data_IF_758744695108
#
_entry.id   IF_758744695108
#
_cell.length_a   1.000
_cell.length_b   1.000
_cell.length_c   1.000
_cell.angle_alpha   90.00
_cell.angle_beta   90.00
_cell.angle_gamma   90.00
#
_symmetry.space_group_name_H-M   'P 1'
#
loop_
_entity.id
_entity.type
_entity.pdbx_description
1 polymer ?
#
# COMPACT_ATOMS: atom_id res chain seq x y z
N UNK A 1 -11.80 17.74 -14.15
CA UNK A 1 -12.17 17.16 -13.14
C UNK A 1 -11.66 15.39 -13.01
N UNK A 2 -11.36 14.84 -11.67
CA UNK A 2 -10.73 13.83 -11.48
C UNK A 2 -11.54 12.75 -12.21
N UNK A 3 -10.74 11.96 -12.81
CA UNK A 3 -11.03 10.74 -13.57
C UNK A 3 -11.01 9.42 -12.80
N UNK A 4 -11.30 8.39 -13.37
CA UNK A 4 -11.07 6.78 -13.02
C UNK A 4 -11.22 5.89 -14.04
N UNK A 5 -10.10 5.29 -14.79
CA UNK A 5 -9.93 4.85 -16.08
C UNK A 5 -9.51 3.54 -15.90
N UNK A 6 -9.56 2.28 -16.58
CA UNK A 6 -9.26 1.07 -16.52
C UNK A 6 -7.53 1.45 -17.10
N UNK A 7 -6.95 0.62 -16.70
CA UNK A 7 -5.39 0.44 -16.70
C UNK A 7 -4.84 -1.04 -16.92
N UNK A 8 -4.02 -0.75 -18.47
CA UNK A 8 -3.93 -2.10 -18.71
C UNK A 8 -2.53 -1.61 -19.61
N UNK A 9 -1.38 -2.59 -18.81
CA UNK A 9 0.15 -2.36 -19.55
C UNK A 9 0.37 -3.54 -19.73
N UNK A 10 0.95 -4.09 -20.66
CA UNK A 10 1.89 -5.43 -21.17
C UNK A 10 2.76 -5.72 -20.58
N UNK A 11 3.42 -4.90 -20.23
CA UNK A 11 4.82 -4.74 -19.60
C UNK A 11 6.29 -5.86 -20.09
N UNK A 12 6.03 -6.41 -21.37
CA UNK A 12 6.81 -7.84 -21.57
C UNK A 12 8.47 -6.86 -21.17
N UNK A 13 9.02 -7.82 -21.02
CA UNK A 13 8.84 -9.99 -20.56
C UNK A 13 8.19 -9.96 -18.89
N UNK A 14 7.61 -9.05 -18.42
CA UNK A 14 7.64 -8.88 -17.24
C UNK A 14 6.23 -9.64 -17.28
N UNK A 15 5.50 -9.25 -15.65
CA UNK A 15 3.78 -9.51 -15.47
C UNK A 15 3.02 -8.25 -15.65
N UNK A 16 2.04 -8.45 -16.55
CA UNK A 16 1.12 -7.01 -17.12
C UNK A 16 0.78 -6.61 -15.87
N UNK A 17 0.69 -4.95 -15.96
CA UNK A 17 -0.19 -4.77 -14.82
C UNK A 17 -1.30 -3.91 -15.10
N UNK A 18 -2.48 -5.35 -14.22
CA UNK A 18 -3.48 -4.34 -14.50
C UNK A 18 -4.60 -3.44 -13.74
N UNK A 19 -5.50 -2.52 -14.10
CA UNK A 19 -6.24 -2.58 -12.53
C UNK A 19 -6.92 -1.13 -13.18
N UNK A 20 -7.00 -0.07 -11.69
CA UNK A 20 -7.59 1.64 -12.35
C UNK A 20 -6.74 2.67 -12.18
N UNK A 21 -6.54 3.33 -12.81
CA UNK A 21 -5.57 4.78 -12.77
C UNK A 21 -6.78 5.96 -12.12
N UNK A 22 -6.53 6.32 -11.40
CA UNK A 22 -6.91 7.90 -10.81
C UNK A 22 -6.01 9.10 -11.40
N UNK A 23 -6.98 9.91 -12.06
CA UNK A 23 -5.85 10.96 -12.62
C UNK A 23 -6.60 12.09 -11.49
N UNK A 24 -6.19 13.32 -10.90
CA UNK A 24 -6.67 14.35 -10.04
C UNK A 24 -6.75 15.20 -11.02
N UNK A 25 -8.12 16.04 -10.76
CA UNK A 25 -8.32 17.45 -11.53
C UNK A 25 -7.04 18.14 -11.68
N UNK A 26 -6.09 18.72 -10.73
CA UNK A 26 -4.92 19.22 -10.55
C UNK A 26 -4.00 18.09 -9.98
N UNK A 27 -2.86 18.04 -10.74
CA UNK A 27 -1.96 17.21 -10.25
C UNK A 27 -0.55 17.52 -9.80
N UNK A 28 -0.55 17.22 -8.67
CA UNK A 28 0.24 18.51 -7.76
C UNK A 28 0.83 17.76 -6.44
N UNK A 29 0.11 16.28 -6.43
CA UNK A 29 0.93 15.52 -5.23
C UNK A 29 2.02 14.15 -5.46
N UNK A 30 1.89 13.99 -6.45
CA UNK A 30 3.01 12.83 -7.04
C UNK A 30 2.34 11.53 -7.46
N UNK A 31 2.52 10.30 -7.32
CA UNK A 31 2.31 9.23 -7.56
C UNK A 31 1.95 8.22 -6.64
N UNK A 32 0.91 7.09 -6.25
CA UNK A 32 0.36 6.58 -5.32
C UNK A 32 0.41 5.29 -6.07
N UNK A 33 0.97 4.37 -5.31
CA UNK A 33 0.83 2.58 -6.21
C UNK A 33 0.03 1.66 -5.18
N UNK A 34 -1.10 1.52 -5.35
CA UNK A 34 -1.56 0.82 -4.43
C UNK A 34 -2.29 -0.30 -4.44
N UNK A 35 -1.61 -1.86 -4.03
CA UNK A 35 -1.91 -3.01 -4.12
C UNK A 35 -3.17 -3.39 -3.03
N UNK A 36 -3.88 -4.83 -2.76
CA UNK A 36 -4.97 -5.17 -2.46
C UNK A 36 -4.14 -6.82 -1.80
N UNK A 37 -5.08 -6.78 -1.10
CA UNK A 37 -4.99 -8.42 -0.07
C UNK A 37 -5.08 -9.41 -0.63
N UNK A 38 -4.75 -10.57 0.20
CA UNK A 38 -4.62 -12.13 -0.62
C UNK A 38 -6.03 -12.70 -0.82
N UNK A 39 -7.07 -11.96 -0.26
CA UNK A 39 -8.40 -12.26 -0.80
C UNK A 39 -9.28 -11.41 -1.78
N UNK A 40 -8.42 -10.27 -1.63
CA UNK A 40 -9.28 -8.89 -2.61
C UNK A 40 -8.52 -8.76 -3.99
N UNK A 41 -9.00 -7.73 -4.79
CA UNK A 41 -8.31 -7.30 -6.17
C UNK A 41 -8.33 -5.94 -5.70
N UNK A 42 -7.78 -5.34 -7.10
CA UNK A 42 -8.08 -3.82 -7.19
C UNK A 42 -8.97 -2.64 -7.23
N UNK A 43 -10.44 -3.57 -6.88
CA UNK A 43 -11.69 -3.05 -6.73
C UNK A 43 -11.83 -3.50 -4.90
N UNK A 44 -11.35 -3.33 -4.29
CA UNK A 44 -11.07 -3.62 -2.70
C UNK A 44 -11.60 -2.38 -2.22
N UNK A 45 -12.84 -2.23 -0.93
CA UNK A 45 -13.35 -1.08 -0.84
C UNK A 45 -12.39 -0.08 0.04
N UNK A 46 -11.24 -0.88 0.83
CA UNK A 46 -10.49 0.15 1.65
C UNK A 46 -9.61 0.89 0.42
N UNK A 47 -9.08 -0.42 -0.76
CA UNK A 47 -8.11 0.56 -2.12
C UNK A 47 -8.39 2.19 -2.96
N UNK A 48 -10.56 1.67 -2.77
CA UNK A 48 -11.21 2.45 -3.54
C UNK A 48 -11.26 4.00 -2.73
N UNK A 49 -11.35 3.59 -1.64
CA UNK A 49 -11.93 4.98 -1.01
C UNK A 49 -10.56 6.08 -0.68
N UNK A 50 -9.51 5.03 -0.11
CA UNK A 50 -7.80 5.50 -0.20
C UNK A 50 -7.52 6.11 -1.70
N UNK A 51 -7.70 5.49 -2.88
CA UNK A 51 -7.22 5.89 -4.11
C UNK A 51 -7.89 7.23 -4.15
N UNK A 52 -9.30 7.59 -3.67
CA UNK A 52 -10.56 8.17 -3.67
C UNK A 52 -10.17 9.79 -2.98
N UNK A 53 -9.83 9.53 -1.81
CA UNK A 53 -9.04 10.87 -1.05
C UNK A 53 -7.46 11.00 -1.37
N UNK A 54 -6.53 10.31 -2.04
CA UNK A 54 -5.61 10.80 -2.75
C UNK A 54 -5.56 11.72 -3.98
N UNK A 55 -6.57 10.93 -4.61
CA UNK A 55 -6.74 11.81 -5.90
C UNK A 55 -7.24 12.72 -5.54
N UNK A 56 -8.44 13.18 -4.67
CA UNK A 56 -9.07 14.64 -4.38
C UNK A 56 -8.06 15.46 -3.52
N UNK A 57 -6.83 14.87 -3.14
CA UNK A 57 -5.54 15.86 -2.54
C UNK A 57 -4.60 15.91 -3.78
N UNK A 58 -4.80 15.51 -5.06
CA UNK A 58 -4.16 16.07 -6.14
C UNK A 58 -2.64 14.96 -6.63
N UNK A 59 -3.15 13.30 -6.36
CA UNK A 59 -2.02 12.52 -6.31
C UNK A 59 -2.69 11.98 -7.46
N UNK A 60 -2.09 11.54 -8.20
CA UNK A 60 -2.66 10.43 -9.38
C UNK A 60 -2.27 9.02 -8.78
N UNK A 61 -3.65 8.22 -8.58
CA UNK A 61 -3.37 6.81 -7.86
C UNK A 61 -3.38 5.91 -9.22
N UNK A 62 -2.39 4.57 -8.97
CA UNK A 62 -2.96 3.27 -8.95
C UNK A 62 -3.35 2.13 -8.28
N UNK A 63 -4.47 1.64 -8.92
CA UNK A 63 -4.57 0.41 -7.74
C UNK A 63 -4.14 -0.47 -8.87
N UNK A 64 -4.07 -1.70 -8.58
CA UNK A 64 -3.32 -2.53 -9.18
C UNK A 64 -3.60 -4.45 -8.77
N UNK A 65 -4.36 -4.87 -9.73
CA UNK A 65 -4.34 -6.61 -9.32
C UNK A 65 -2.69 -7.33 -9.28
N UNK A 66 -2.53 -7.63 -8.37
CA UNK A 66 -1.02 -8.20 -8.24
C UNK A 66 -1.61 -9.60 -9.21
N UNK A 67 -0.32 -10.17 -9.96
CA UNK A 67 0.09 -11.30 -10.83
C UNK A 67 -0.80 -12.71 -10.48
N UNK A 68 -0.79 -12.81 -9.56
CA UNK A 68 -1.50 -13.90 -8.67
C UNK A 68 -3.17 -14.13 -9.04
N UNK A 69 -3.46 -12.41 -8.58
CA UNK A 69 -4.95 -12.20 -8.99
C UNK A 69 -5.70 -12.07 -10.24
N UNK A 70 -4.60 -11.65 -11.14
CA UNK A 70 -4.80 -11.57 -12.72
C UNK A 70 -4.95 -13.20 -13.68
N UNK A 71 -4.16 -13.98 -12.61
CA UNK A 71 -3.97 -15.22 -13.27
C UNK A 71 -5.45 -16.02 -12.18
N UNK A 72 -6.14 -16.01 -11.30
CA UNK A 72 -7.34 -16.39 -10.60
C UNK A 72 -7.92 -15.53 -9.64
N UNK A 73 -9.18 -15.54 -10.39
CA UNK A 73 -10.30 -14.81 -9.87
C UNK A 73 -10.08 -14.81 -8.34
N UNK A 74 -10.79 -15.74 -8.11
CA UNK A 74 -10.60 -16.23 -6.43
C UNK A 74 -9.74 -16.55 -5.85
N UNK A 75 -9.56 -16.87 -4.25
CA UNK A 75 -8.34 -17.71 -3.59
C UNK A 75 -7.25 -16.93 -2.80
N UNK A 76 -6.35 -17.31 -2.04
CA UNK A 76 -5.23 -16.59 -1.59
C UNK A 76 -4.06 -17.19 -2.61
N UNK A 77 -3.20 -16.44 -2.78
CA UNK A 77 -2.02 -16.35 -3.46
C UNK A 77 -1.42 -17.51 -3.42
N UNK A 78 -1.29 -18.71 -4.51
CA UNK A 78 -0.62 -19.56 -4.50
C UNK A 78 0.82 -19.82 -3.82
N UNK A 79 1.62 -20.57 -2.84
CA UNK A 79 2.80 -21.11 -2.74
C UNK A 79 4.15 -20.53 -3.92
N UNK A 80 4.73 -20.00 -3.31
CA UNK A 80 6.36 -19.20 -4.63
C UNK A 80 5.43 -18.36 -5.25
N UNK A 81 4.70 -18.11 -5.67
CA UNK A 81 3.98 -16.30 -6.25
C UNK A 81 4.67 -15.27 -5.63
N UNK A 82 4.91 -15.38 -4.37
CA UNK A 82 5.17 -13.80 -3.67
C UNK A 82 6.53 -12.47 -4.82
N UNK A 83 7.67 -13.50 -5.13
CA UNK A 83 7.98 -12.86 -6.20
C UNK A 83 7.49 -12.46 -7.70
N UNK A 84 6.55 -13.05 -8.29
CA UNK A 84 5.73 -12.92 -9.70
C UNK A 84 5.15 -11.66 -8.70
N UNK A 85 4.73 -11.65 -7.86
CA UNK A 85 3.85 -10.24 -7.64
C UNK A 85 4.60 -8.94 -7.07
N UNK A 86 5.97 -9.64 -6.02
CA UNK A 86 6.74 -8.36 -6.40
C UNK A 86 7.22 -7.77 -7.93
N UNK A 87 7.67 -9.13 -8.85
CA UNK A 87 7.48 -7.95 -10.62
C UNK A 87 6.64 -7.60 -10.91
N UNK A 88 5.38 -7.73 -10.82
CA UNK A 88 3.91 -7.21 -10.73
C UNK A 88 4.34 -5.77 -10.52
N UNK A 89 4.31 -5.69 -8.99
CA UNK A 89 4.07 -4.11 -8.15
C UNK A 89 5.60 -3.35 -8.77
N UNK A 90 6.64 -3.99 -9.21
CA UNK A 90 8.01 -3.00 -9.73
C UNK A 90 6.82 -2.20 -11.13
N UNK A 91 6.52 -3.29 -11.92
CA UNK A 91 5.67 -2.77 -13.31
C UNK A 91 4.96 -1.47 -12.64
N UNK A 92 4.22 -1.75 -12.03
CA UNK A 92 3.63 -1.01 -11.82
C UNK A 92 3.81 0.36 -11.20
N UNK A 93 4.80 0.64 -10.38
CA UNK A 93 5.78 1.66 -9.94
C UNK A 93 6.26 2.21 -11.05
N UNK A 94 6.95 1.50 -11.85
CA UNK A 94 8.09 1.91 -13.32
C UNK A 94 6.45 2.57 -14.12
N UNK A 95 5.44 2.09 -14.14
CA UNK A 95 4.35 2.57 -14.99
C UNK A 95 3.60 3.56 -14.39
N UNK A 96 3.48 3.83 -13.58
CA UNK A 96 2.76 5.07 -12.67
C UNK A 96 3.80 6.06 -12.86
N UNK A 97 5.24 6.13 -12.66
CA UNK A 97 6.15 6.97 -12.87
C UNK A 97 6.30 7.76 -14.19
N UNK A 98 6.24 7.08 -14.77
CA UNK A 98 5.94 7.70 -16.20
C UNK A 98 4.78 8.51 -16.33
N UNK A 99 3.75 8.15 -15.64
CA UNK A 99 2.30 9.14 -15.55
C UNK A 99 1.77 10.12 -14.11
N UNK A 100 3.12 10.17 -13.52
CA UNK A 100 3.03 10.79 -12.32
C UNK A 100 4.26 11.51 -12.13
N UNK A 101 5.14 12.80 -12.33
CA UNK A 101 6.26 13.32 -12.08
C UNK A 101 6.45 13.79 -10.47
N UNK A 102 7.59 13.69 -10.08
CA UNK A 102 7.45 13.99 -8.52
C UNK A 102 7.72 12.75 -7.73
N UNK A 103 7.03 12.76 -6.44
CA UNK A 103 7.70 11.36 -5.30
C UNK A 103 6.37 10.62 -5.79
N UNK A 104 7.16 9.11 -5.78
CA UNK A 104 6.38 8.23 -5.76
C UNK A 104 6.24 7.06 -4.53
N UNK A 105 4.61 7.06 -3.97
CA UNK A 105 4.18 6.22 -2.65
C UNK A 105 4.21 5.05 -3.35
N UNK A 106 4.80 3.59 -2.84
CA UNK A 106 3.97 2.60 -3.01
C UNK A 106 3.41 1.57 -1.84
N UNK A 107 2.46 1.10 -1.97
CA UNK A 107 1.73 1.19 -0.90
C UNK A 107 0.78 0.04 -0.75
N UNK A 108 -0.04 -0.65 0.18
CA UNK A 108 -1.20 -1.84 0.10
C UNK A 108 -1.38 -2.33 0.91
N UNK A 109 -2.41 -2.52 1.12
CA UNK A 109 -3.54 -3.75 1.79
C UNK A 109 -2.90 -4.87 2.38
N UNK A 110 -2.90 -5.29 3.89
CA UNK A 110 -2.56 -6.68 3.85
C UNK A 110 -1.39 -7.08 3.34
N UNK A 111 -0.97 -8.63 2.41
CA UNK A 111 -0.54 -9.14 1.49
C UNK A 111 0.01 -7.94 0.64
N UNK A 112 -0.61 -7.40 0.06
CA UNK A 112 0.14 -6.23 -1.07
C UNK A 112 0.68 -5.27 -0.32
N UNK A 113 0.72 -4.25 0.84
CA UNK A 113 1.19 -3.88 1.91
C UNK A 113 2.68 -4.51 1.95
N UNK A 114 2.80 -6.02 2.71
CA UNK A 114 3.80 -6.63 2.98
C UNK A 114 4.75 -7.06 1.44
N UNK A 115 4.40 -7.25 0.36
CA UNK A 115 5.13 -7.54 -0.67
C UNK A 115 5.69 -5.75 -1.06
N UNK A 116 4.94 -4.67 -1.31
CA UNK A 116 5.22 -3.69 -1.50
C UNK A 116 6.38 -3.26 -0.27
N UNK A 117 6.75 -3.73 0.56
CA UNK A 117 7.55 -3.26 1.93
C UNK A 117 8.47 -4.31 1.63
N UNK A 118 8.37 -5.53 1.11
CA UNK A 118 9.56 -6.24 0.60
C UNK A 118 10.17 -6.29 -0.45
N UNK A 119 9.70 -5.53 -1.40
CA UNK A 119 10.09 -4.78 -3.14
C UNK A 119 10.78 -3.55 -2.53
N UNK A 120 10.31 -2.89 -1.65
CA UNK A 120 11.27 -1.69 -1.27
C UNK A 120 12.76 -1.72 -0.57
N UNK A 121 12.61 -3.06 0.00
CA UNK A 121 13.98 -3.55 0.65
C UNK A 121 14.73 -4.20 -0.27
N UNK A 122 14.25 -4.90 -1.10
CA UNK A 122 15.16 -5.42 -2.78
C UNK A 122 15.51 -4.86 -3.34
N UNK A 123 14.88 -3.22 -3.52
CA UNK A 123 14.76 -2.34 -4.83
C UNK A 123 15.21 -1.07 -4.06
N UNK A 124 16.54 -0.49 -3.15
CA UNK A 124 16.28 0.87 -2.96
C UNK A 124 16.40 1.52 -3.99
N UNK A 125 15.40 3.12 -3.92
CA UNK A 125 15.15 4.01 -4.66
C UNK A 125 14.26 3.74 -5.16
N UNK A 126 13.49 2.60 -5.59
CA UNK A 126 12.22 2.32 -5.76
C UNK A 126 11.00 3.18 -6.28
N UNK A 127 10.74 3.47 -4.81
CA UNK A 127 9.88 4.80 -4.63
C UNK A 127 10.36 5.37 -3.52
N UNK A 128 9.65 6.92 -2.95
CA UNK A 128 10.25 7.56 -1.98
C UNK A 128 9.39 7.16 -0.60
N UNK A 129 8.56 6.32 -0.54
CA UNK A 129 7.74 6.31 0.96
C UNK A 129 6.87 4.89 0.34
N UNK A 130 6.78 4.61 1.84
CA UNK A 130 5.72 3.38 1.48
C UNK A 130 4.17 3.82 3.00
N UNK A 131 3.31 3.09 1.96
CA UNK A 131 2.01 3.72 2.85
C UNK A 131 1.19 2.40 3.22
N UNK A 132 1.69 1.47 4.53
CA UNK A 132 1.03 0.38 4.73
C UNK A 132 -0.51 -0.18 5.12
N UNK A 133 -1.60 -0.71 4.38
CA UNK A 133 -2.15 -0.59 5.33
C UNK A 133 -2.82 -2.01 5.90
N UNK A 134 -3.18 -2.12 7.30
CA UNK A 134 -3.14 -3.37 8.20
C UNK A 134 -2.50 -4.38 8.03
N UNK A 135 -1.24 -4.14 8.26
CA UNK A 135 0.51 -4.85 7.69
C UNK A 135 -0.26 -6.26 8.61
N UNK A 136 -0.14 -7.27 8.09
CA UNK A 136 0.11 -8.60 9.00
C UNK A 136 1.18 -9.24 9.57
N UNK A 137 1.46 -8.55 10.83
CA UNK A 137 2.87 -8.80 11.04
C UNK A 137 3.20 -9.94 11.39
N UNK A 138 2.25 -10.48 12.21
CA UNK A 138 2.08 -12.50 12.15
C UNK A 138 0.33 -13.56 11.83
N UNK A 139 0.85 -14.48 11.24
CA UNK A 139 -0.59 -15.02 11.25
C UNK A 139 -1.53 -15.13 13.00
N UNK A 140 -2.78 -15.08 12.89
CA UNK A 140 -3.09 -14.40 13.84
C UNK A 140 -2.91 -15.67 14.68
N UNK A 141 -2.57 -17.66 14.44
CA UNK A 141 -2.14 -18.36 14.96
C UNK A 141 -1.19 -18.41 15.59
N UNK A 142 -0.35 -17.76 15.06
CA UNK A 142 1.46 -17.84 15.80
C UNK A 142 2.05 -16.39 15.60
N UNK A 143 1.70 -15.81 16.86
CA UNK A 143 2.00 -14.31 16.99
C UNK A 143 3.73 -14.15 17.32
N UNK A 144 4.33 -15.42 17.50
CA UNK A 144 5.64 -15.32 17.42
C UNK A 144 6.31 -15.34 16.14
N UNK A 145 5.81 -15.68 14.95
CA UNK A 145 6.05 -15.66 13.20
C UNK A 145 6.17 -14.67 12.46
N UNK A 146 6.92 -13.04 13.54
CA UNK A 146 6.79 -12.22 12.91
C UNK A 146 7.73 -12.07 11.42
N UNK A 147 7.16 -10.90 10.59
CA UNK A 147 7.29 -10.57 8.90
C UNK A 147 7.95 -9.54 9.07
N UNK A 148 9.33 -9.22 9.88
CA UNK A 148 9.53 -7.89 9.72
C UNK A 148 11.08 -8.52 9.64
N UNK A 149 11.33 -9.71 8.67
CA UNK A 149 12.72 -10.05 8.49
C UNK A 149 13.50 -8.71 7.74
N UNK A 150 12.75 -8.16 6.75
CA UNK A 150 13.30 -7.33 5.55
C UNK A 150 13.56 -5.77 6.28
N UNK A 151 12.49 -5.32 7.57
CA UNK A 151 12.78 -4.20 8.29
C UNK A 151 13.93 -3.24 7.72
N UNK A 152 14.49 -4.06 8.65
CA UNK A 152 16.42 -3.32 8.72
C UNK A 152 16.72 -2.81 7.49
N UNK A 153 16.08 -3.49 6.59
CA UNK A 153 16.69 -2.92 5.14
C UNK A 153 16.22 -1.61 4.77
N UNK A 154 14.81 -1.33 5.27
CA UNK A 154 14.09 -0.61 4.82
C UNK A 154 14.62 0.80 4.89
N UNK A 155 15.34 1.91 4.19
CA UNK A 155 15.57 2.88 4.18
C UNK A 155 14.63 4.59 4.04
N UNK A 156 13.82 4.37 3.03
CA UNK A 156 12.27 5.03 3.24
C UNK A 156 11.34 5.13 4.06
N UNK A 157 10.71 6.29 4.51
CA UNK A 157 9.76 6.44 5.44
C UNK A 157 8.31 5.39 5.41
N UNK A 158 8.24 5.40 6.55
CA UNK A 158 6.92 4.36 5.74
C UNK A 158 5.80 5.14 7.12
N UNK A 159 4.62 4.92 6.47
CA UNK A 159 3.32 5.16 6.90
C UNK A 159 2.53 4.03 7.28
N UNK A 160 2.47 3.10 8.23
CA UNK A 160 1.14 2.39 8.87
C UNK A 160 -0.51 2.93 9.11
N UNK A 161 -1.17 2.45 8.78
CA UNK A 161 -2.46 2.67 9.31
C UNK A 161 -3.05 0.80 9.67
N UNK A 162 -3.46 1.21 10.89
CA UNK A 162 -3.79 0.08 11.51
C UNK A 162 -5.05 -0.29 12.54
N UNK A 163 -5.57 -1.32 12.44
CA UNK A 163 -6.73 -1.62 13.17
C UNK A 163 -6.49 -1.92 14.26
N UNK A 164 -7.37 -0.91 15.66
CA UNK A 164 -7.15 -1.74 17.32
C UNK A 164 -7.51 -2.99 17.16
N UNK A 165 -9.02 -3.87 16.83
CA UNK A 165 -9.14 -4.58 16.64
C UNK A 165 -8.38 -6.10 15.71
N UNK A 166 -7.31 -5.53 14.98
CA UNK A 166 -6.50 -6.14 13.55
C UNK A 166 -6.18 -7.56 14.50
N UNK A 167 -6.93 -8.75 14.08
CA UNK A 167 -5.62 -9.71 14.46
C UNK A 167 -4.32 -10.40 14.27
N UNK A 168 -4.10 -9.93 13.04
CA UNK A 168 -2.82 -9.83 12.32
C UNK A 168 -1.74 -8.84 12.85
N UNK A 169 -1.81 -7.96 13.54
CA UNK A 169 -1.32 -6.68 14.33
C UNK A 169 -1.91 -6.30 15.41
N UNK A 170 -1.71 -5.87 16.45
CA UNK A 170 -1.93 -5.35 17.56
C UNK A 170 -1.17 -3.85 17.41
N UNK A 171 -2.04 -2.98 17.68
CA UNK A 171 -0.93 -1.48 17.66
C UNK A 171 0.30 -1.56 18.66
N UNK A 172 0.34 -1.92 19.95
CA UNK A 172 1.29 -2.06 21.09
C UNK A 172 2.99 -3.04 19.90
N UNK A 173 1.92 -4.27 19.62
CA UNK A 173 3.26 -5.16 18.75
C UNK A 173 3.85 -4.21 17.43
N UNK A 174 2.58 -3.74 16.99
CA UNK A 174 3.24 -2.53 15.16
C UNK A 174 4.18 -1.85 15.95
N UNK A 175 3.67 -1.17 16.91
CA UNK A 175 4.65 -0.05 17.94
C UNK A 175 6.15 -0.98 17.73
N UNK A 176 5.84 -1.86 18.39
CA UNK A 176 7.19 -2.25 18.79
C UNK A 176 8.21 -2.79 18.06
N UNK A 177 7.48 -3.33 16.84
CA UNK A 177 7.93 -3.97 15.01
C UNK A 177 8.68 -2.86 14.64
N UNK A 178 8.44 -1.47 14.68
CA UNK A 178 8.52 -0.53 13.57
C UNK A 178 9.97 0.33 14.16
N UNK A 179 10.17 -0.14 15.48
CA UNK A 179 11.44 0.27 16.01
C UNK A 179 12.54 -0.56 15.21
N UNK A 180 12.44 -1.49 14.66
CA UNK A 180 13.68 -1.63 13.45
C UNK A 180 13.51 -1.27 12.37
N UNK A 181 12.97 -0.34 11.97
CA UNK A 181 13.13 0.16 10.78
C UNK A 181 14.01 1.35 11.25
N UNK A 182 15.44 1.24 9.84
CA UNK A 182 16.24 2.64 10.46
C UNK A 182 15.71 3.36 9.88
N UNK A 183 14.63 4.07 8.74
CA UNK A 183 13.60 4.81 8.19
C UNK A 183 12.76 5.53 9.05
N UNK A 184 12.45 6.61 9.20
CA UNK A 184 11.20 7.63 9.88
C UNK A 184 10.13 6.83 9.67
N UNK A 185 9.41 6.67 11.11
CA UNK A 185 7.96 6.27 10.63
C UNK A 185 6.75 6.86 10.78
N UNK A 186 5.46 6.74 10.49
CA UNK A 186 4.46 6.98 11.34
C UNK A 186 3.90 6.28 11.39
N UNK A 187 2.61 5.89 12.88
CA UNK A 187 1.34 5.09 12.98
C UNK A 187 0.15 5.79 12.50
N UNK A 188 -0.77 5.78 11.97
CA UNK A 188 -2.72 5.87 11.95
C UNK A 188 -2.96 5.10 12.78
N UNK A 189 -3.74 5.09 13.72
CA UNK A 189 -4.18 4.01 14.38
C UNK A 189 -6.08 4.42 14.19
N UNK A 190 -6.24 3.20 13.54
CA UNK A 190 -7.96 3.11 12.88
C UNK A 190 -8.67 2.55 14.22
N UNK A 191 -9.14 3.32 15.17
CA UNK A 191 -9.98 2.98 16.29
C UNK A 191 -11.38 2.26 16.23
N UNK A 192 -11.38 0.95 16.55
CA UNK A 192 -12.62 -0.20 16.44
C UNK A 192 -12.33 -0.94 14.98
N UNK A 193 -11.21 -0.25 13.86
CA UNK A 193 -11.36 -1.27 12.73
C UNK A 193 -10.68 -2.83 13.20
N UNK A 194 -10.91 -3.58 12.59
CA UNK A 194 -10.03 -4.74 12.35
C UNK A 194 -9.19 -4.96 10.98
N UNK A 195 -8.97 -6.06 10.34
CA UNK A 195 -8.21 -6.23 9.62
C UNK A 195 -8.89 -5.45 8.28
N UNK A 196 -10.01 -5.44 8.10
CA UNK A 196 -10.85 -5.05 6.73
C UNK A 196 -11.14 -3.65 7.61
N UNK A 197 -10.31 -2.68 7.03
CA UNK A 197 -10.26 -0.88 7.43
C UNK A 197 -11.88 -0.62 7.19
N UNK A 198 -11.79 -0.71 6.18
CA UNK A 198 -13.62 -0.22 5.43
C UNK A 198 -14.93 -1.41 5.46
N UNK A 199 -15.09 -2.10 6.40
CA UNK A 199 -15.88 -3.19 7.37
C UNK A 199 -16.82 -2.04 7.57
N UNK A 200 -18.21 -2.59 8.06
CA UNK A 200 -18.82 -1.95 8.66
C UNK A 200 -19.54 -0.97 7.96
N UNK A 201 -20.90 -0.14 8.00
CA UNK A 201 -21.62 0.77 7.97
C UNK A 201 -21.36 2.08 7.73
N UNK A 202 -20.08 2.24 8.59
CA UNK A 202 -19.33 3.72 8.80
C UNK A 202 -17.63 3.36 8.22
N UNK A 203 -17.47 2.25 7.31
CA UNK A 203 -16.09 1.75 6.95
C UNK A 203 -15.47 2.58 6.07
N UNK A 204 -16.34 2.91 5.18
CA UNK A 204 -15.79 4.18 3.47
C UNK A 204 -15.86 5.21 4.65
N UNK A 205 -16.34 6.12 5.31
CA UNK A 205 -16.34 7.24 6.03
C UNK A 205 -15.18 7.24 6.91
N UNK A 206 -14.56 6.01 7.28
CA UNK A 206 -13.51 6.05 8.50
C UNK A 206 -12.10 5.51 7.22
N UNK A 207 -12.26 5.06 6.01
CA UNK A 207 -11.34 5.20 5.39
C UNK A 207 -10.77 6.40 4.51
N UNK A 208 -11.44 7.20 4.38
CA UNK A 208 -11.40 8.83 4.05
C UNK A 208 -10.55 9.30 4.83
N UNK A 209 -11.08 9.22 6.58
CA UNK A 209 -10.59 10.13 7.52
C UNK A 209 -9.27 9.74 7.71
N UNK A 210 -9.25 8.44 7.38
CA UNK A 210 -7.62 7.79 8.05
C UNK A 210 -6.91 8.08 6.35
N UNK A 211 -7.21 8.52 5.14
CA UNK A 211 -6.47 8.39 4.48
C UNK A 211 -5.53 10.26 4.41
N UNK A 212 -6.93 11.09 4.70
CA UNK A 212 -6.56 12.49 5.27
C UNK A 212 -5.21 12.20 6.14
N UNK A 213 -5.23 11.27 7.27
CA UNK A 213 -4.53 11.90 8.39
C UNK A 213 -2.88 10.66 7.78
N UNK A 214 -2.87 9.76 6.80
CA UNK A 214 -1.78 9.12 6.24
C UNK A 214 -1.23 10.22 5.56
N UNK A 215 -1.95 10.54 4.37
CA UNK A 215 -1.72 12.17 3.78
C UNK A 215 -0.71 12.74 4.47
N UNK A 216 -1.58 13.12 5.64
CA UNK A 216 -0.63 14.07 6.77
C UNK A 216 0.74 13.98 7.12
N UNK A 217 0.88 12.55 7.51
CA UNK A 217 1.70 11.86 8.14
C UNK A 217 2.73 11.78 6.64
N UNK A 218 2.71 10.98 5.36
CA UNK A 218 3.28 10.85 4.02
C UNK A 218 4.13 12.57 4.05
N UNK A 219 3.34 13.51 3.79
CA UNK A 219 3.93 14.84 3.89
C UNK A 219 5.38 15.53 4.64
N UNK A 220 4.27 15.11 5.96
CA UNK A 220 5.63 15.25 7.49
C UNK A 220 6.87 14.92 7.53
N UNK A 221 6.69 13.05 6.75
CA UNK A 221 7.92 12.58 6.71
C UNK A 221 8.91 12.85 4.96
N UNK A 222 8.02 12.85 4.39
CA UNK A 222 8.65 13.35 2.95
C UNK A 222 9.46 14.85 2.91
N UNK A 223 9.14 15.59 3.93
CA UNK A 223 9.76 17.42 4.02
C UNK A 223 10.96 17.37 4.87
N UNK A 224 10.81 16.10 5.88
CA UNK A 224 11.79 15.73 6.19
C UNK A 224 13.40 15.65 5.78
N UNK A 225 12.98 15.15 4.67
CA UNK A 225 14.35 14.52 3.78
C UNK A 225 14.79 15.48 2.69
N UNK A 226 14.02 16.67 2.92
CA UNK A 226 15.09 17.98 1.93
C UNK A 226 16.08 19.00 3.07
N UNK A 227 17.52 18.56 2.77
CA UNK A 227 18.33 19.48 3.31
C UNK A 227 18.55 20.54 3.23
#
# INVERSE_FOLDING_TARGET
MPSVTRFDDPCPPGPPVRGWLHRPADAHGGGLVLAHGAGGNAEAPVLVEMATAFTDAGWTVLRCDLPFRQERPTGPPPRGRAERDRAGLRNAVTALRALAPGRLVLGGHSYGGRQASMLAAEAPGLADALLLLSYPLHPPERPRELRTAHFPALTIPVVFVQGTRDPFATVPELETARHRLAAPTALVVAEGAAHDLAAGARGRARVAGLAGEALTALRALLKEKTP
#
